data_IF_532983065659
#
_entry.id   IF_532983065659
#
_cell.length_a   1.000
_cell.length_b   1.000
_cell.length_c   1.000
_cell.angle_alpha   90.00
_cell.angle_beta   90.00
_cell.angle_gamma   90.00
#
_symmetry.space_group_name_H-M   'P 1'
#
loop_
_entity.id
_entity.type
_entity.pdbx_description
1 polymer ?
#
# COMPACT_ATOMS: atom_id res chain seq x y z
N UNK A 1 -14.85 -51.97 -15.57
CA UNK A 1 -14.76 -51.16 -14.11
C UNK A 1 -13.90 -50.03 -13.87
N UNK A 2 -12.87 -49.49 -14.67
CA UNK A 2 -12.02 -49.02 -14.14
C UNK A 2 -12.44 -47.21 -14.75
N UNK A 3 -13.55 -47.04 -15.70
CA UNK A 3 -13.72 -45.50 -16.32
C UNK A 3 -14.24 -44.72 -15.23
N UNK A 4 -15.23 -45.70 -14.56
CA UNK A 4 -15.76 -44.96 -13.56
C UNK A 4 -15.11 -44.14 -12.02
N UNK A 5 -13.76 -44.73 -11.63
CA UNK A 5 -13.17 -43.96 -10.65
C UNK A 5 -11.93 -42.49 -11.30
N UNK A 6 -11.81 -42.77 -12.94
CA UNK A 6 -11.47 -41.47 -13.27
C UNK A 6 -12.10 -40.56 -13.52
N UNK A 7 -13.72 -40.76 -13.34
CA UNK A 7 -14.96 -39.79 -13.61
C UNK A 7 -15.13 -39.32 -12.19
N UNK A 8 -14.98 -39.62 -11.00
CA UNK A 8 -14.95 -39.29 -9.87
C UNK A 8 -13.92 -38.91 -9.41
N UNK A 9 -12.46 -38.63 -9.50
CA UNK A 9 -10.91 -38.25 -9.36
C UNK A 9 -11.50 -36.42 -10.72
N UNK A 10 -11.35 -36.73 -11.52
CA UNK A 10 -12.04 -35.48 -12.24
C UNK A 10 -12.74 -34.54 -11.53
N UNK A 11 -14.12 -35.04 -11.29
CA UNK A 11 -15.02 -33.91 -10.69
C UNK A 11 -14.30 -33.97 -9.32
N UNK A 12 -13.93 -34.44 -8.68
CA UNK A 12 -13.36 -33.87 -7.06
C UNK A 12 -12.36 -32.72 -7.41
N UNK A 13 -11.37 -32.72 -7.95
CA UNK A 13 -10.44 -32.29 -8.61
C UNK A 13 -11.06 -30.64 -9.18
N UNK A 14 -11.70 -30.88 -10.05
CA UNK A 14 -12.80 -29.18 -10.94
C UNK A 14 -13.22 -28.42 -9.87
N UNK A 15 -13.82 -29.66 -8.81
CA UNK A 15 -14.72 -28.19 -7.61
C UNK A 15 -13.73 -27.82 -6.35
N UNK A 16 -12.29 -28.48 -6.48
CA UNK A 16 -11.28 -28.03 -5.71
C UNK A 16 -10.91 -27.24 -6.25
N UNK A 17 -10.09 -27.28 -7.65
CA UNK A 17 -9.77 -26.16 -8.58
C UNK A 17 -10.59 -24.79 -8.72
N UNK A 18 -12.50 -24.94 -8.66
CA UNK A 18 -13.24 -23.59 -8.87
C UNK A 18 -13.30 -22.97 -7.24
N UNK A 19 -13.00 -23.84 -6.51
CA UNK A 19 -12.72 -23.42 -5.04
C UNK A 19 -11.74 -22.92 -5.00
N UNK A 20 -11.01 -22.69 -5.41
CA UNK A 20 -9.45 -22.09 -5.18
C UNK A 20 -9.08 -20.92 -5.95
N UNK A 21 -9.95 -21.10 -7.14
CA UNK A 21 -9.74 -20.00 -7.89
C UNK A 21 -10.99 -18.58 -7.35
N UNK A 22 -11.94 -19.40 -7.15
CA UNK A 22 -13.07 -18.53 -6.40
C UNK A 22 -12.50 -17.81 -5.14
N UNK A 23 -11.85 -18.67 -4.40
CA UNK A 23 -10.85 -17.68 -2.94
C UNK A 23 -9.87 -17.66 -3.65
N UNK A 24 -9.35 -17.03 -4.60
CA UNK A 24 -8.78 -15.96 -5.28
C UNK A 24 -8.96 -15.19 -5.39
N UNK A 25 -10.14 -15.41 -6.20
CA UNK A 25 -10.95 -13.82 -6.81
C UNK A 25 -11.52 -12.96 -5.32
N UNK A 26 -12.17 -13.69 -4.81
CA UNK A 26 -12.60 -13.32 -3.28
C UNK A 26 -11.57 -12.82 -2.62
N UNK A 27 -10.14 -12.79 -2.50
CA UNK A 27 -9.44 -12.38 -2.10
C UNK A 27 -8.49 -11.00 -2.89
N UNK A 28 -8.79 -11.30 -4.22
CA UNK A 28 -8.72 -9.90 -4.58
C UNK A 28 -9.30 -8.67 -4.68
N UNK A 29 -10.36 -9.44 -4.70
CA UNK A 29 -11.94 -8.19 -4.30
C UNK A 29 -11.87 -7.59 -2.85
N UNK A 30 -11.75 -8.16 -1.87
CA UNK A 30 -11.41 -7.88 -0.67
C UNK A 30 -10.05 -6.86 -0.21
N UNK A 31 -9.11 -7.02 -1.25
CA UNK A 31 -8.06 -5.90 -0.71
C UNK A 31 -8.62 -4.14 -1.76
N UNK A 32 -8.14 -3.48 -0.88
CA UNK A 32 -8.54 -2.04 -1.06
C UNK A 32 -7.18 -1.70 -2.47
N UNK A 33 -7.77 -0.70 -3.08
CA UNK A 33 -6.87 0.07 -4.24
C UNK A 33 -5.85 0.54 -3.09
N UNK A 34 -4.69 0.29 -3.50
CA UNK A 34 -3.33 0.83 -3.42
C UNK A 34 -3.89 2.77 -3.32
N UNK A 35 -3.26 4.33 -2.30
CA UNK A 35 -3.26 5.39 -2.73
C UNK A 35 -2.62 5.61 -4.50
N UNK A 36 -3.06 6.65 -4.52
CA UNK A 36 -2.66 7.33 -6.12
C UNK A 36 -1.97 8.82 -6.07
N UNK A 37 -1.31 8.87 -7.21
CA UNK A 37 -0.64 10.11 -7.51
C UNK A 37 0.29 10.29 -6.23
N UNK A 38 1.11 9.70 -5.73
CA UNK A 38 2.20 9.40 -4.86
C UNK A 38 3.36 10.34 -5.05
N UNK A 39 3.45 11.35 -4.46
CA UNK A 39 4.63 12.06 -4.61
C UNK A 39 5.03 12.27 -3.04
N UNK A 40 6.82 13.12 -3.39
CA UNK A 40 7.37 13.45 -2.27
C UNK A 40 7.89 14.23 -2.79
N UNK A 41 7.38 15.88 -1.96
CA UNK A 41 7.93 16.83 -2.26
C UNK A 41 7.50 17.78 -3.37
N UNK A 42 6.12 16.98 -3.70
CA UNK A 42 5.77 17.25 -5.05
C UNK A 42 6.16 16.93 -6.43
N UNK A 43 7.06 15.70 -6.29
CA UNK A 43 7.46 14.87 -7.16
C UNK A 43 7.13 13.67 -7.41
N UNK A 44 7.38 13.14 -8.36
CA UNK A 44 7.74 11.46 -8.43
C UNK A 44 8.58 10.93 -8.44
N UNK A 45 9.14 10.24 -7.35
CA UNK A 45 10.61 9.97 -6.73
C UNK A 45 10.70 8.96 -6.12
N UNK A 46 11.17 7.58 -6.35
CA UNK A 46 11.48 6.55 -5.87
C UNK A 46 12.38 6.39 -4.12
N UNK A 47 12.87 7.76 -3.86
CA UNK A 47 13.98 8.28 -3.01
C UNK A 47 13.59 9.03 -2.12
N UNK A 48 14.01 9.24 -0.61
CA UNK A 48 13.75 10.57 -0.03
C UNK A 48 15.27 11.68 0.07
N UNK A 49 14.88 12.47 -0.84
CA UNK A 49 16.67 13.12 -0.81
C UNK A 49 16.83 13.65 0.80
N UNK A 50 15.98 14.15 1.52
CA UNK A 50 16.29 14.63 3.06
C UNK A 50 15.35 14.17 3.76
N UNK A 51 16.24 13.00 4.80
CA UNK A 51 15.10 12.07 5.58
C UNK A 51 15.33 13.03 7.35
N UNK A 52 15.29 14.14 7.30
CA UNK A 52 15.25 15.32 7.88
C UNK A 52 13.69 15.93 7.60
N UNK A 53 13.57 16.30 6.49
CA UNK A 53 12.11 16.95 6.20
C UNK A 53 11.76 16.49 4.69
N UNK A 54 10.53 16.04 5.10
CA UNK A 54 9.83 16.30 3.67
C UNK A 54 8.23 16.07 3.38
N UNK A 55 7.76 16.39 2.33
CA UNK A 55 5.98 16.38 2.19
C UNK A 55 5.59 14.89 1.53
N UNK A 56 5.06 14.21 1.90
CA UNK A 56 4.19 12.88 1.21
C UNK A 56 3.06 13.06 0.71
N UNK A 57 2.35 13.21 -0.31
CA UNK A 57 1.24 14.00 -0.68
C UNK A 57 0.67 12.66 -1.55
N UNK A 58 -1.01 12.08 -1.65
CA UNK A 58 -1.70 11.10 -2.45
C UNK A 58 -2.93 11.82 -2.84
N UNK A 59 -3.64 10.88 -3.37
CA UNK A 59 -5.05 10.61 -4.17
C UNK A 59 -5.79 9.85 -3.45
N UNK A 60 -7.14 10.12 -2.23
CA UNK A 60 -7.56 8.86 -2.70
C UNK A 60 -8.32 7.98 -3.82
N UNK A 61 -8.46 7.19 -3.70
CA UNK A 61 -8.77 5.86 -4.51
C UNK A 61 -9.93 5.19 -3.61
N UNK A 62 -11.14 4.90 -4.20
CA UNK A 62 -12.50 3.98 -3.73
C UNK A 62 -13.09 3.29 -5.07
N UNK A 63 -12.51 2.04 -4.72
CA UNK A 63 -12.97 0.87 -5.59
C UNK A 63 -14.37 0.96 -6.44
N UNK A 64 -15.36 1.48 -5.14
CA UNK A 64 -16.65 1.24 -5.57
C UNK A 64 -17.09 2.12 -6.54
N UNK A 65 -16.44 3.67 -6.89
CA UNK A 65 -16.44 4.38 -7.83
C UNK A 65 -15.83 4.10 -9.03
N UNK A 66 -14.39 3.34 -8.53
CA UNK A 66 -13.80 2.58 -10.22
C UNK A 66 -14.78 1.93 -10.52
N UNK A 67 -15.81 0.86 -10.31
CA UNK A 67 -16.15 -0.05 -10.72
C UNK A 67 -16.51 0.23 -12.16
N UNK A 68 -16.89 1.64 -12.09
CA UNK A 68 -17.42 2.21 -13.53
C UNK A 68 -16.84 3.45 -14.36
N UNK A 69 -15.64 3.60 -13.52
CA UNK A 69 -14.66 4.35 -14.33
C UNK A 69 -13.18 3.95 -14.71
N UNK A 70 -12.34 4.45 -15.88
CA UNK A 70 -11.24 4.24 -16.07
C UNK A 70 -10.45 5.47 -15.26
N UNK A 71 -10.02 5.75 -13.87
CA UNK A 71 -9.29 6.51 -13.20
C UNK A 71 -7.73 6.77 -13.20
N UNK A 72 -6.81 7.14 -13.81
CA UNK A 72 -5.88 7.27 -14.43
C UNK A 72 -4.96 7.36 -12.73
N UNK A 73 -4.30 6.82 -12.54
CA UNK A 73 -2.88 6.73 -11.43
C UNK A 73 -2.71 8.52 -11.32
N UNK A 74 -2.84 9.11 -11.96
CA UNK A 74 -2.41 10.61 -12.00
C UNK A 74 -3.34 11.55 -11.91
N UNK A 75 -4.75 11.10 -11.70
CA UNK A 75 -6.13 11.77 -11.62
C UNK A 75 -5.76 12.32 -9.77
N UNK A 76 -6.57 13.41 -9.55
CA UNK A 76 -7.28 14.12 -8.72
C UNK A 76 -7.90 13.08 -7.85
N UNK A 77 -7.88 13.31 -5.97
CA UNK A 77 -8.02 12.38 -5.30
C UNK A 77 -9.93 12.07 -5.56
N UNK A 78 -9.99 11.10 -5.67
CA UNK A 78 -11.84 10.79 -5.57
C UNK A 78 -12.38 10.99 -3.65
N UNK A 79 -13.25 10.15 -3.38
CA UNK A 79 -13.69 10.22 -2.06
C UNK A 79 -13.19 9.32 -1.60
N UNK A 80 -12.82 9.59 0.03
CA UNK A 80 -12.15 7.99 0.64
C UNK A 80 -12.83 6.92 0.71
N UNK A 81 -12.89 5.52 0.51
CA UNK A 81 -13.51 4.58 0.88
C UNK A 81 -13.85 4.32 1.94
N UNK A 82 -15.07 3.73 2.29
CA UNK A 82 -15.33 3.91 3.75
C UNK A 82 -14.73 2.67 4.41
N UNK A 83 -14.29 3.20 5.32
CA UNK A 83 -13.60 2.35 6.26
C UNK A 83 -12.12 1.93 5.77
N UNK A 84 -11.81 2.70 4.80
CA UNK A 84 -9.91 2.77 4.66
C UNK A 84 -9.86 3.99 5.50
N UNK A 85 -8.22 3.52 5.53
CA UNK A 85 -7.31 4.36 5.91
C UNK A 85 -6.23 4.57 5.75
N UNK A 86 -4.76 5.08 5.71
CA UNK A 86 -3.92 4.82 4.63
C UNK A 86 -2.37 5.03 6.30
N UNK A 87 -1.50 4.21 5.78
CA UNK A 87 -0.33 4.11 6.93
C UNK A 87 0.96 4.42 6.49
N UNK A 88 1.22 4.58 7.27
CA UNK A 88 2.55 5.15 6.69
C UNK A 88 4.10 4.49 8.21
N UNK A 89 4.28 3.60 7.66
CA UNK A 89 5.50 3.06 8.56
C UNK A 89 7.05 3.77 7.94
N UNK A 90 7.39 4.33 9.30
CA UNK A 90 8.59 4.61 9.54
C UNK A 90 9.62 3.37 9.87
N UNK A 91 10.83 3.23 9.03
CA UNK A 91 11.30 1.95 9.21
C UNK A 91 12.69 2.06 8.88
N UNK A 92 13.68 1.41 10.30
CA UNK A 92 14.99 1.35 9.82
C UNK A 92 15.90 0.12 9.90
N UNK A 93 16.10 -0.31 8.40
CA UNK A 93 16.30 -1.83 8.29
C UNK A 93 14.93 -2.47 7.86
N UNK A 94 14.75 -3.56 8.88
CA UNK A 94 13.08 -4.29 8.77
C UNK A 94 12.71 -4.07 10.15
N UNK A 95 13.02 -2.39 11.04
CA UNK A 95 12.34 -2.65 12.29
C UNK A 95 11.61 -1.67 11.80
N UNK A 96 10.08 -1.23 12.51
CA UNK A 96 9.05 0.21 12.69
C UNK A 96 9.83 0.81 13.43
N UNK A 97 10.35 1.91 13.27
CA UNK A 97 10.46 2.96 14.34
C UNK A 97 9.51 3.71 14.55
N UNK A 98 8.26 3.81 13.90
CA UNK A 98 6.95 4.58 13.99
C UNK A 98 6.42 4.48 12.94
N UNK A 99 4.86 4.32 13.01
CA UNK A 99 3.91 4.16 12.74
C UNK A 99 2.51 5.03 12.59
N UNK A 100 2.52 5.51 11.59
CA UNK A 100 1.45 6.51 11.63
C UNK A 100 0.11 6.08 10.61
N UNK A 101 -1.25 6.35 11.05
CA UNK A 101 -2.26 6.43 10.49
C UNK A 101 -2.86 7.35 10.25
N UNK A 102 -3.80 7.60 9.09
CA UNK A 102 -3.71 9.17 8.68
C UNK A 102 -5.15 8.70 7.75
N UNK A 103 -6.30 9.42 7.54
CA UNK A 103 -7.02 9.51 6.75
C UNK A 103 -7.36 10.99 5.83
N UNK A 104 -5.87 11.09 5.75
CA UNK A 104 -5.77 12.74 5.00
C UNK A 104 -5.04 12.15 3.77
N UNK A 105 -4.59 13.11 2.67
CA UNK A 105 -3.80 12.87 1.26
C UNK A 105 -2.83 13.40 1.68
N UNK A 106 -2.06 14.21 2.97
CA UNK A 106 -1.13 14.54 2.65
C UNK A 106 -0.31 13.93 4.27
N UNK A 107 1.00 14.19 4.63
CA UNK A 107 2.07 13.80 5.92
C UNK A 107 3.32 14.37 5.46
N UNK A 108 3.23 15.89 6.38
CA UNK A 108 4.36 16.37 6.51
C UNK A 108 5.29 15.98 7.57
N UNK A 109 6.78 15.56 7.39
CA UNK A 109 8.18 15.16 8.17
C UNK A 109 8.95 16.17 8.47
N UNK A 110 9.63 16.48 10.10
CA UNK A 110 9.03 16.19 10.78
C UNK A 110 6.84 16.74 11.14
N UNK A 111 6.67 15.70 11.97
CA UNK A 111 5.48 15.95 12.74
C UNK A 111 5.63 16.36 13.77
N UNK A 112 4.37 16.79 14.76
CA UNK A 112 4.43 16.93 16.51
C UNK A 112 4.22 15.21 17.25
N UNK A 113 4.53 14.09 16.53
CA UNK A 113 4.64 13.30 17.11
C UNK A 113 6.38 12.41 16.88
N UNK A 114 7.04 13.29 16.06
CA UNK A 114 8.76 13.29 16.15
C UNK A 114 9.12 12.67 17.46
N UNK A 115 10.01 11.86 18.04
CA UNK A 115 10.80 11.75 19.17
C UNK A 115 12.02 12.41 18.81
N UNK A 116 13.03 13.13 19.42
CA UNK A 116 14.36 13.55 18.98
C UNK A 116 15.30 12.50 19.10
N UNK A 117 16.31 12.29 17.99
CA UNK A 117 16.81 11.45 17.66
C UNK A 117 16.22 10.21 16.59
N UNK A 118 15.07 10.29 16.17
CA UNK A 118 13.84 9.24 15.11
C UNK A 118 14.82 9.61 14.25
N UNK A 119 15.80 8.38 13.63
CA UNK A 119 16.37 8.12 12.29
C UNK A 119 15.62 6.88 11.50
N UNK A 120 15.27 7.18 10.42
CA UNK A 120 14.82 6.03 9.32
C UNK A 120 15.77 6.07 8.32
N UNK A 121 15.12 4.58 7.78
CA UNK A 121 15.96 4.77 6.25
C UNK A 121 15.40 4.44 5.02
N UNK A 122 13.80 3.88 5.50
CA UNK A 122 13.28 3.51 4.47
C UNK A 122 11.43 3.92 5.37
N UNK A 123 10.22 4.21 4.51
CA UNK A 123 9.17 4.66 3.99
C UNK A 123 8.77 3.13 3.61
N UNK A 124 7.60 2.74 4.20
CA UNK A 124 6.21 2.17 3.36
C UNK A 124 4.98 2.76 3.46
N UNK A 125 4.51 2.98 2.58
CA UNK A 125 3.15 3.73 2.47
C UNK A 125 1.73 2.96 2.07
N UNK A 126 0.83 2.92 2.46
CA UNK A 126 0.20 2.15 2.11
C UNK A 126 -1.81 2.13 2.72
N UNK A 127 -2.78 1.27 1.83
CA UNK A 127 -3.96 1.51 2.40
C UNK A 127 -4.17 0.31 3.41
N UNK A 128 -5.01 0.32 4.36
CA UNK A 128 -5.09 -0.43 5.22
C UNK A 128 -6.95 -0.25 5.19
N UNK A 129 -7.75 -1.12 5.54
CA UNK A 129 -9.34 -1.79 5.89
C UNK A 129 -9.54 -2.65 6.58
N UNK A 130 -9.72 -2.38 7.78
CA UNK A 130 -10.13 -3.93 9.12
C UNK A 130 -8.47 -4.02 9.04
N UNK A 131 -8.38 -5.73 8.82
CA UNK A 131 -7.22 -5.90 9.10
C UNK A 131 -6.83 -6.42 7.08
N UNK A 132 -7.15 -5.58 6.56
CA UNK A 132 -6.67 -6.01 4.93
C UNK A 132 -5.50 -4.50 4.59
N UNK A 133 -4.88 -5.05 3.95
CA UNK A 133 -3.59 -3.90 3.54
C UNK A 133 -4.03 -3.83 1.80
N UNK A 134 -3.96 -3.05 1.28
CA UNK A 134 -3.78 -2.91 -0.28
C UNK A 134 -2.28 -3.92 -0.89
N UNK A 135 -2.98 -4.26 -1.77
CA UNK A 135 -1.87 -5.31 -2.56
C UNK A 135 -0.43 -4.92 -3.04
N UNK A 136 -0.41 -3.76 -3.10
CA UNK A 136 0.62 -2.74 -3.27
C UNK A 136 0.93 -1.59 -2.94
N UNK A 137 2.48 -1.69 -2.06
CA UNK A 137 3.23 -1.09 -1.10
C UNK A 137 4.06 0.01 -1.50
N UNK A 138 4.03 1.23 -1.74
CA UNK A 138 4.98 2.13 -1.87
C UNK A 138 5.91 1.92 -0.58
N UNK A 139 7.62 2.07 -1.18
CA UNK A 139 8.46 2.11 -0.44
C UNK A 139 9.63 2.77 -0.72
N UNK A 140 10.08 3.85 0.17
CA UNK A 140 10.96 4.72 -0.17
C UNK A 140 12.50 4.63 0.57
N UNK A 141 13.41 4.64 -0.37
CA UNK A 141 14.54 4.46 1.03
C UNK A 141 15.03 5.96 1.17
N UNK A 142 15.46 6.38 2.08
CA UNK A 142 16.34 7.59 2.53
C UNK A 142 17.45 7.65 2.02
N UNK A 143 18.24 8.63 1.58
CA UNK A 143 20.11 8.54 1.45
C UNK A 143 20.40 8.78 2.31
N UNK A 144 21.11 8.06 3.10
CA UNK A 144 22.24 8.25 4.06
C UNK A 144 22.50 10.17 3.83
N UNK A 145 23.29 10.66 5.19
CA UNK A 145 23.41 11.99 4.93
C UNK A 145 24.59 11.28 5.14
N UNK A 146 25.61 11.15 3.75
CA UNK A 146 26.90 11.38 4.20
C UNK A 146 26.96 12.83 4.22
N UNK A 147 28.06 12.93 5.64
CA UNK A 147 28.75 13.74 5.84
C UNK A 147 29.91 14.12 4.68
N UNK A 148 30.08 14.66 3.93
CA UNK A 148 31.37 15.22 2.97
C UNK A 148 32.13 15.72 4.04
N UNK A 149 33.37 14.34 4.59
CA UNK A 149 34.59 15.19 4.73
C UNK A 149 35.36 15.60 3.69
N UNK A 150 35.01 17.10 3.85
CA UNK A 150 36.48 17.68 2.49
C UNK A 150 37.43 17.91 3.02
#
# INVERSE_FOLDING_TARGET
MYRWWHYLEAGAYLKVYKSAEKKRKIKRYCRKNPPANVKIDGAFVDKIADSSAFTLTWAHRDRDIQADQLIAHTDDSTALGKGVSYKIDLMDGDNIVRSITTNGTEFVYPDEGKTEGEQFSKLAFYAVKDKLTSLYRYGYSSRPTYCAYG
#
